data_IF_027803337297
#
_entry.id   IF_027803337297
#
_cell.length_a   1.000
_cell.length_b   1.000
_cell.length_c   1.000
_cell.angle_alpha   90.00
_cell.angle_beta   90.00
_cell.angle_gamma   90.00
#
_symmetry.space_group_name_H-M   'P 1'
#
loop_
_entity.id
_entity.type
_entity.pdbx_description
1 polymer ?
#
# COMPACT_ATOMS: atom_id res chain seq x y z
N UNK A 1 16.56 -23.16 -5.59
CA UNK A 1 15.54 -22.32 -6.11
C UNK A 1 15.91 -21.87 -7.08
N UNK A 2 14.91 -21.29 -8.42
CA UNK A 2 14.68 -20.85 -9.60
C UNK A 2 14.53 -19.44 -9.86
N UNK A 3 15.26 -18.71 -10.71
CA UNK A 3 14.78 -16.72 -11.13
C UNK A 3 13.68 -17.39 -12.06
N UNK A 4 12.44 -16.68 -11.78
CA UNK A 4 11.43 -16.40 -13.20
C UNK A 4 10.93 -14.98 -13.54
N UNK A 5 10.61 -14.72 -14.49
CA UNK A 5 10.17 -13.35 -14.96
C UNK A 5 8.60 -13.48 -15.27
N UNK A 6 8.02 -12.71 -14.85
CA UNK A 6 6.44 -12.94 -15.00
C UNK A 6 6.34 -11.51 -15.72
N UNK A 7 5.14 -12.07 -16.46
CA UNK A 7 4.09 -11.13 -17.87
C UNK A 7 4.61 -9.55 -17.57
N UNK A 8 4.44 -9.33 -16.26
CA UNK A 8 4.32 -7.74 -15.68
C UNK A 8 5.97 -7.15 -15.69
N UNK A 9 7.20 -8.01 -15.87
CA UNK A 9 8.12 -7.82 -15.83
C UNK A 9 9.24 -8.06 -14.24
N UNK A 10 8.37 -8.39 -13.28
CA UNK A 10 8.97 -8.78 -11.87
C UNK A 10 9.92 -10.53 -12.50
N UNK A 11 11.28 -10.09 -11.77
CA UNK A 11 12.10 -11.14 -11.22
C UNK A 11 11.76 -11.75 -10.15
N UNK A 12 11.51 -13.20 -9.79
CA UNK A 12 11.05 -13.54 -8.58
C UNK A 12 11.35 -15.03 -8.69
N UNK A 13 12.17 -15.39 -7.60
CA UNK A 13 12.75 -16.78 -7.03
C UNK A 13 11.37 -17.35 -6.03
N UNK A 14 11.53 -18.80 -7.30
CA UNK A 14 10.55 -19.73 -6.67
C UNK A 14 10.97 -21.24 -6.88
N UNK A 15 10.82 -22.00 -6.32
CA UNK A 15 10.60 -23.82 -6.55
C UNK A 15 10.00 -23.76 -8.31
N UNK A 16 10.36 -25.15 -8.92
CA UNK A 16 9.80 -25.43 -10.00
C UNK A 16 8.71 -26.25 -9.88
N UNK A 17 9.02 -26.94 -8.37
CA UNK A 17 7.51 -27.67 -8.07
C UNK A 17 6.40 -26.76 -7.47
N UNK A 18 6.13 -25.73 -7.11
CA UNK A 18 5.77 -24.78 -6.69
C UNK A 18 5.13 -24.44 -8.14
N UNK A 19 5.68 -23.85 -9.08
CA UNK A 19 5.34 -22.85 -10.40
C UNK A 19 4.77 -24.13 -11.20
N UNK A 20 4.98 -25.51 -11.00
CA UNK A 20 4.36 -26.52 -11.79
C UNK A 20 2.82 -26.82 -11.04
N UNK A 21 2.78 -26.79 -9.76
CA UNK A 21 1.54 -26.53 -8.89
C UNK A 21 0.68 -25.08 -9.58
N UNK A 22 1.26 -24.13 -10.06
CA UNK A 22 0.22 -22.46 -10.13
C UNK A 22 0.63 -21.59 -9.63
N UNK A 23 1.77 -22.03 -8.71
CA UNK A 23 1.81 -20.70 -7.67
C UNK A 23 2.37 -19.52 -8.85
N UNK A 24 1.98 -18.09 -8.62
CA UNK A 24 1.83 -16.97 -9.68
C UNK A 24 3.11 -16.31 -8.87
N UNK A 25 3.97 -15.34 -9.79
CA UNK A 25 4.84 -14.22 -8.89
C UNK A 25 4.67 -13.68 -7.91
N UNK A 26 4.95 -13.75 -6.73
CA UNK A 26 5.56 -13.57 -5.55
C UNK A 26 5.08 -12.05 -5.26
N UNK A 27 5.30 -11.15 -5.69
CA UNK A 27 5.69 -9.45 -5.51
C UNK A 27 4.25 -8.98 -6.45
N UNK A 28 3.60 -9.83 -7.59
CA UNK A 28 2.30 -9.45 -8.42
C UNK A 28 1.22 -10.32 -6.94
N UNK A 29 1.18 -11.25 -6.75
CA UNK A 29 0.20 -11.78 -5.89
C UNK A 29 0.90 -11.59 -4.15
N UNK A 30 1.20 -9.89 -4.52
CA UNK A 30 1.40 -9.70 -2.66
C UNK A 30 2.13 -10.47 -1.68
N UNK A 31 3.02 -11.23 -1.85
CA UNK A 31 3.62 -12.34 -0.68
C UNK A 31 5.03 -12.22 -0.91
N UNK A 32 5.12 -10.69 -1.41
CA UNK A 32 6.85 -10.35 -1.29
C UNK A 32 6.75 -8.95 -1.85
N UNK A 33 6.98 -7.73 -1.08
CA UNK A 33 7.08 -6.07 -0.83
C UNK A 33 8.48 -6.20 -1.62
N UNK A 34 7.95 -4.99 -2.69
CA UNK A 34 8.87 -4.56 -3.06
C UNK A 34 8.91 -2.97 -3.34
N UNK A 35 9.92 -2.14 -2.42
CA UNK A 35 9.56 -0.99 -2.36
C UNK A 35 9.93 -0.29 -4.24
N UNK A 36 9.05 0.26 -4.36
CA UNK A 36 9.62 1.38 -6.03
C UNK A 36 8.07 0.14 -6.96
N UNK A 37 7.77 -1.04 -6.21
CA UNK A 37 6.29 -1.72 -7.35
C UNK A 37 5.21 -2.13 -6.59
N UNK A 38 4.65 -2.55 -5.43
CA UNK A 38 3.38 -2.72 -5.05
C UNK A 38 3.50 -2.35 -3.52
N UNK A 39 4.49 -1.26 -3.01
CA UNK A 39 4.23 -0.51 -1.76
C UNK A 39 3.27 0.26 -1.85
N UNK A 40 2.54 0.85 -0.54
CA UNK A 40 1.99 2.16 -0.83
C UNK A 40 2.48 3.38 -1.35
N UNK A 41 3.68 3.76 -0.89
CA UNK A 41 4.11 4.80 -1.53
C UNK A 41 4.07 4.69 -3.40
N UNK A 42 4.60 3.78 -3.50
CA UNK A 42 3.93 3.51 -5.28
C UNK A 42 2.86 3.77 -5.67
N UNK A 43 1.81 2.52 -5.07
CA UNK A 43 0.29 2.60 -5.42
C UNK A 43 -0.56 3.18 -5.62
N UNK A 44 -0.20 4.12 -4.22
CA UNK A 44 -1.29 5.50 -3.08
C UNK A 44 -0.29 6.70 -3.03
N UNK A 45 0.43 7.44 -3.76
CA UNK A 45 1.09 8.40 -3.49
C UNK A 45 0.42 9.69 -3.02
N UNK A 46 -0.87 9.64 -3.53
CA UNK A 46 -1.80 11.16 -3.13
C UNK A 46 -1.90 10.41 -1.54
N UNK A 47 -1.99 9.45 -1.55
CA UNK A 47 -2.52 8.92 0.24
C UNK A 47 -1.17 8.79 1.22
N UNK A 48 -0.05 8.93 0.90
CA UNK A 48 1.41 9.13 1.67
C UNK A 48 0.77 10.61 1.93
N UNK A 49 0.55 11.57 1.03
CA UNK A 49 0.67 12.85 1.87
C UNK A 49 -0.14 13.28 3.17
N UNK A 50 -1.08 12.13 3.55
CA UNK A 50 -1.53 11.99 4.86
C UNK A 50 -1.17 11.36 5.90
N UNK A 51 -0.25 10.69 5.62
CA UNK A 51 0.65 9.74 6.67
C UNK A 51 1.29 10.67 7.71
N UNK A 52 1.09 10.26 9.15
CA UNK A 52 0.93 10.91 10.50
C UNK A 52 2.60 10.77 10.35
N UNK A 53 3.62 12.04 10.21
CA UNK A 53 5.00 12.23 10.63
C UNK A 53 5.48 11.24 11.47
N UNK A 54 4.93 11.24 12.50
CA UNK A 54 5.97 10.35 13.92
C UNK A 54 4.91 9.05 14.95
N UNK A 55 3.49 9.21 14.30
CA UNK A 55 2.71 8.28 15.03
C UNK A 55 2.84 6.67 14.32
N UNK A 56 3.43 6.44 13.29
CA UNK A 56 4.15 5.38 12.07
C UNK A 56 5.02 4.73 12.66
N UNK A 57 6.16 5.53 13.11
CA UNK A 57 7.40 4.75 13.36
C UNK A 57 7.55 3.63 14.35
N UNK A 58 8.23 2.32 13.60
CA UNK A 58 9.09 2.79 12.76
C UNK A 58 8.59 2.50 11.03
N UNK A 59 7.44 1.92 10.74
CA UNK A 59 6.67 1.72 9.56
C UNK A 59 7.02 3.52 8.42
N UNK A 60 7.43 3.00 7.63
CA UNK A 60 7.49 4.01 6.39
C UNK A 60 6.41 2.92 5.57
N UNK A 61 5.94 4.27 4.18
CA UNK A 61 4.78 3.87 3.23
C UNK A 61 5.19 3.04 2.08
N UNK A 62 6.75 2.97 2.22
CA UNK A 62 7.68 2.04 0.75
C UNK A 62 7.85 1.13 1.49
N UNK A 63 7.53 0.84 2.99
CA UNK A 63 7.76 -0.66 3.40
C UNK A 63 6.78 -1.29 4.32
N UNK A 64 5.40 -0.87 3.19
CA UNK A 64 4.27 -1.65 3.74
C UNK A 64 3.56 -2.13 2.57
N UNK A 65 2.28 -3.33 2.55
CA UNK A 65 1.20 -3.07 1.95
C UNK A 65 -0.03 -2.45 1.90
N UNK A 66 -0.32 -2.22 0.79
CA UNK A 66 -1.97 -1.40 0.96
C UNK A 66 -3.09 -2.45 1.84
N UNK A 67 -3.17 -2.64 3.06
CA UNK A 67 -3.39 -3.75 3.88
C UNK A 67 -4.18 -3.69 4.81
N UNK A 68 -5.09 -4.22 5.58
CA UNK A 68 -6.01 -3.84 6.82
C UNK A 68 -5.26 -3.64 7.79
N UNK A 69 -3.58 -3.49 8.06
CA UNK A 69 -3.21 -2.80 9.47
C UNK A 69 -3.62 -1.53 9.29
N UNK A 70 -3.88 -1.22 10.17
CA UNK A 70 -4.41 0.41 10.68
C UNK A 70 -2.93 1.43 10.84
N UNK A 71 -2.49 2.72 10.18
CA UNK A 71 -2.10 3.08 10.22
C UNK A 71 -2.43 4.85 11.19
N UNK A 72 -1.82 5.71 11.58
CA UNK A 72 -2.66 7.16 11.77
C UNK A 72 -2.15 7.91 10.66
N UNK A 73 -2.86 8.99 10.71
CA UNK A 73 -3.06 9.89 9.36
C UNK A 73 -3.39 11.42 9.82
N UNK A 74 -2.56 11.90 8.82
CA UNK A 74 -3.10 13.67 9.00
C UNK A 74 -3.74 14.19 8.26
N UNK A 75 -4.96 14.53 8.53
CA UNK A 75 -5.74 15.01 6.96
C UNK A 75 -4.94 16.40 6.14
N UNK A 76 -5.07 16.94 5.36
CA UNK A 76 -3.98 18.26 4.70
C UNK A 76 -5.05 19.54 5.02
N UNK A 77 -5.80 19.12 4.74
CA UNK A 77 -7.40 20.17 4.69
C UNK A 77 -7.76 20.91 6.35
N UNK A 78 -7.69 19.89 6.98
CA UNK A 78 -8.12 20.24 8.30
C UNK A 78 -7.29 19.81 9.58
N UNK A 79 -6.52 19.47 9.51
CA UNK A 79 -5.43 18.80 10.49
C UNK A 79 -5.94 17.73 11.10
N UNK A 80 -7.15 17.11 10.61
CA UNK A 80 -7.75 15.35 11.46
C UNK A 80 -6.43 14.22 11.72
N UNK A 81 -6.69 13.97 12.99
CA UNK A 81 -5.97 12.77 13.09
C UNK A 81 -7.02 11.43 13.26
N UNK A 82 -6.53 10.86 12.25
CA UNK A 82 -7.72 9.37 11.93
C UNK A 82 -6.70 8.01 12.00
N UNK A 83 -7.35 7.15 12.70
CA UNK A 83 -6.48 5.79 12.81
C UNK A 83 -7.59 5.21 12.14
N UNK A 84 -6.65 4.66 10.60
CA UNK A 84 -7.32 3.78 9.90
C UNK A 84 -6.59 3.08 8.93
N UNK A 85 -6.98 1.60 8.45
CA UNK A 85 -6.63 0.95 7.42
C UNK A 85 -6.47 1.73 5.64
N UNK A 86 -5.51 1.54 5.20
CA UNK A 86 -5.58 1.92 3.77
C UNK A 86 -6.51 1.41 2.97
N UNK A 87 -7.13 0.15 3.16
CA UNK A 87 -8.43 -0.42 2.00
C UNK A 87 -9.74 1.00 2.52
N UNK A 88 -10.19 1.15 3.78
CA UNK A 88 -10.72 2.07 4.11
C UNK A 88 -11.05 3.32 3.72
N UNK A 89 -9.41 3.90 3.80
CA UNK A 89 -9.27 5.32 3.28
C UNK A 89 -9.33 5.23 1.98
N UNK A 90 -9.12 4.54 1.07
CA UNK A 90 -9.56 4.71 -0.26
C UNK A 90 -10.73 4.36 -0.50
N UNK A 91 -11.44 3.77 0.08
CA UNK A 91 -13.11 3.66 -0.40
C UNK A 91 -13.77 5.07 0.52
N UNK A 92 -13.50 5.48 1.46
CA UNK A 92 -13.82 6.56 2.02
C UNK A 92 -13.18 7.86 1.19
N UNK A 93 -12.17 7.67 0.39
CA UNK A 93 -11.47 9.15 -0.36
C UNK A 93 -10.52 10.10 0.30
N UNK A 94 -10.36 9.22 1.83
CA UNK A 94 -9.65 10.07 2.60
C UNK A 94 -10.28 10.47 3.76
N UNK A 95 -9.92 11.73 4.47
CA UNK A 95 -10.40 11.51 6.18
C UNK A 95 -12.10 11.56 6.49
N UNK A 96 -12.40 10.87 6.87
CA UNK A 96 -13.49 10.21 7.33
C UNK A 96 -14.69 11.99 7.90
N UNK A 97 -13.63 12.39 9.16
CA UNK A 97 -14.16 13.52 9.84
C UNK A 97 -14.01 15.15 8.72
N UNK A 98 -13.27 14.83 7.57
CA UNK A 98 -13.42 16.09 6.67
C UNK A 98 -15.00 15.56 5.65
N UNK A 99 -15.01 17.21 5.08
CA UNK A 99 -16.62 17.01 4.49
C UNK A 99 -15.75 16.48 2.92
N UNK A 100 -16.64 15.54 2.30
CA UNK A 100 -16.51 14.63 1.20
C UNK A 100 -15.38 15.19 -0.21
N UNK A 101 -16.22 16.42 -0.26
CA UNK A 101 -15.19 17.44 -0.83
C UNK A 101 -14.27 17.74 -1.04
N UNK A 102 -13.34 17.59 0.60
CA UNK A 102 -12.11 18.33 0.88
C UNK A 102 -11.05 17.06 0.70
N UNK A 103 -12.23 15.95 0.92
CA UNK A 103 -10.91 15.13 0.89
C UNK A 103 -9.89 14.63 0.49
N UNK A 104 -8.93 14.46 0.21
CA UNK A 104 -7.43 14.14 -0.63
C UNK A 104 -7.63 13.11 -1.78
N UNK A 105 -8.72 12.31 -1.98
CA UNK A 105 -8.95 11.91 -3.11
C UNK A 105 -10.54 11.62 -3.81
N UNK A 106 -11.30 13.08 -2.97
CA UNK A 106 -12.00 13.81 -3.77
C UNK A 106 -11.97 13.90 -5.32
N UNK A 107 -12.83 14.01 -6.11
CA UNK A 107 -12.62 13.82 -7.59
C UNK A 107 -13.20 15.12 -7.56
#
# INVERSE_FOLDING_TARGET
MVFWLCPKGHDYEQRIDRRAAGYQCSICSRRRLVSGTNDVATEHPNLVKEWHPYLNYPKKPNEIFPGTEKYYWKCKAAGHKTHQSIPHRLKSKGCTECRPEERILAR
#
